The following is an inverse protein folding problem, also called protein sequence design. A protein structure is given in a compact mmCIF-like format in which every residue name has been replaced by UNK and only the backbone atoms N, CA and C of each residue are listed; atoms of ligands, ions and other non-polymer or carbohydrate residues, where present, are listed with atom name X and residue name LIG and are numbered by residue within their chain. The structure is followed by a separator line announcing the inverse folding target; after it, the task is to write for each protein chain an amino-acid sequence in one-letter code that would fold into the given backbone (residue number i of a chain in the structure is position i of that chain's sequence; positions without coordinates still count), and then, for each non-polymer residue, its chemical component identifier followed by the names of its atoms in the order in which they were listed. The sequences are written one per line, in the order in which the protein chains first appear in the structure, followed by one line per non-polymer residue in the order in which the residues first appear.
data_IF_215933036237
#
_entry.id   IF_215933036237
#
_cell.length_a   1.000
_cell.length_b   1.000
_cell.length_c   1.000
_cell.angle_alpha   90.00
_cell.angle_beta   90.00
_cell.angle_gamma   90.00
#
_symmetry.space_group_name_H-M   'P 1'
#
loop_
_entity.id
_entity.type
_entity.pdbx_description
1 polymer ?
#
# COMPACT_ATOMS: atom_id res chain seq x y z
N UNK A 1 9.65 -2.79 8.62
CA UNK A 1 9.46 -1.60 8.67
C UNK A 1 9.44 -0.99 10.34
N UNK A 2 9.10 -2.13 10.76
CA UNK A 2 8.79 -1.57 12.43
C UNK A 2 10.32 -1.22 13.04
N UNK A 3 10.77 -2.40 13.35
CA UNK A 3 12.55 -1.91 13.68
C UNK A 3 13.51 -0.57 13.02
N UNK A 4 13.20 -0.10 12.08
CA UNK A 4 13.96 0.66 11.65
C UNK A 4 13.04 2.08 11.79
N UNK A 5 12.24 2.09 11.76
CA UNK A 5 11.56 3.27 12.02
C UNK A 5 11.69 3.98 13.22
N UNK A 6 11.82 2.75 14.39
CA UNK A 6 12.47 3.16 15.47
C UNK A 6 13.69 3.76 15.55
N UNK A 7 14.51 3.81 14.54
CA UNK A 7 15.94 3.94 14.52
C UNK A 7 16.30 5.78 13.78
N UNK A 8 15.25 6.08 13.07
CA UNK A 8 15.05 7.49 12.26
C UNK A 8 14.08 8.27 12.98
N UNK A 9 14.40 9.59 12.78
CA UNK A 9 13.93 10.85 13.16
C UNK A 9 13.71 11.60 12.23
N UNK A 10 12.60 12.93 12.17
CA UNK A 10 12.44 13.72 11.24
C UNK A 10 13.66 14.40 10.99
N UNK A 11 14.15 15.04 12.19
CA UNK A 11 15.09 16.06 12.90
C UNK A 11 16.79 15.16 12.58
N UNK A 12 16.71 14.02 12.26
CA UNK A 12 18.11 13.10 11.97
C UNK A 12 18.20 13.18 10.27
N UNK A 13 16.68 12.94 9.52
CA UNK A 13 17.25 12.86 7.89
C UNK A 13 15.67 13.09 7.71
N UNK A 14 16.07 13.99 6.60
CA UNK A 14 15.22 14.87 5.43
C UNK A 14 14.23 13.71 4.87
N UNK A 15 14.61 12.49 4.65
CA UNK A 15 14.06 11.21 4.29
C UNK A 15 12.87 10.18 5.11
N UNK A 16 13.24 10.53 6.57
CA UNK A 16 12.62 9.86 7.61
C UNK A 16 10.94 9.92 7.52
N UNK A 17 10.36 11.20 6.75
CA UNK A 17 8.96 10.85 6.63
C UNK A 17 8.34 10.24 5.63
N UNK A 18 8.93 10.26 4.95
CA UNK A 18 9.02 8.96 3.12
C UNK A 18 8.76 7.63 3.69
N UNK A 19 9.36 7.15 4.31
CA UNK A 19 9.09 6.18 4.99
C UNK A 19 8.41 5.65 5.47
N UNK A 20 7.35 6.51 6.30
CA UNK A 20 6.60 6.55 6.63
C UNK A 20 5.52 6.60 5.23
N UNK A 21 5.65 6.92 4.55
CA UNK A 21 4.36 7.26 3.32
C UNK A 21 4.71 5.40 2.39
N UNK A 22 5.73 5.19 2.39
CA UNK A 22 6.14 3.20 1.89
C UNK A 22 5.35 2.57 3.11
N UNK A 23 5.36 2.76 4.04
CA UNK A 23 4.31 1.64 5.03
C UNK A 23 2.98 1.97 4.96
N UNK A 24 3.05 3.09 4.83
CA UNK A 24 0.83 3.43 4.45
C UNK A 24 1.05 2.99 3.14
N UNK A 25 2.06 2.96 1.42
CA UNK A 25 1.64 2.36 0.55
C UNK A 25 1.33 0.95 0.81
N UNK A 26 2.38 -0.10 1.74
CA UNK A 26 2.27 -0.92 1.65
C UNK A 26 1.40 -1.65 2.40
N UNK A 27 0.66 -0.95 3.72
CA UNK A 27 -0.39 -1.73 4.62
C UNK A 27 -1.75 -1.42 3.63
N UNK A 28 -1.91 -0.21 2.75
CA UNK A 28 -3.07 -0.68 2.00
C UNK A 28 -2.86 -1.91 0.89
N UNK A 29 -1.52 -1.39 0.07
CA UNK A 29 -1.44 -2.74 -1.47
C UNK A 29 -1.58 -3.65 -0.36
N UNK A 30 -1.21 -4.26 0.47
CA UNK A 30 -0.64 -5.60 0.70
C UNK A 30 -1.43 -6.36 1.70
N UNK A 31 -1.27 -5.42 3.19
CA UNK A 31 -2.02 -5.83 4.31
C UNK A 31 -3.74 -5.32 4.08
N UNK A 32 -4.54 -4.22 3.31
CA UNK A 32 -5.74 -3.78 3.39
C UNK A 32 -5.84 -3.00 4.77
N UNK A 33 -4.86 -2.97 5.45
CA UNK A 33 -4.95 -2.11 7.02
C UNK A 33 -5.07 -0.49 6.87
N UNK A 34 -6.42 0.01 5.90
CA UNK A 34 -6.58 1.31 6.12
C UNK A 34 -6.07 2.02 7.65
N UNK A 35 -6.57 1.80 8.15
CA UNK A 35 -6.32 2.54 9.86
C UNK A 35 -4.70 2.25 9.69
N UNK A 36 -4.39 1.51 9.65
CA UNK A 36 -2.78 1.44 9.88
C UNK A 36 -1.97 2.51 9.04
N UNK A 37 -2.47 2.46 7.54
CA UNK A 37 -2.18 3.40 6.92
C UNK A 37 -2.67 4.66 6.88
N UNK A 38 -4.05 5.21 7.99
CA UNK A 38 -3.86 6.41 7.57
C UNK A 38 -3.21 7.15 8.92
N UNK A 39 -2.84 5.85 10.32
CA UNK A 39 -1.40 6.25 11.06
C UNK A 39 -0.29 6.32 10.68
N UNK A 40 0.06 6.17 9.27
CA UNK A 40 1.34 6.34 8.81
C UNK A 40 1.57 7.38 8.12
N UNK A 41 0.13 8.04 7.25
CA UNK A 41 0.04 9.00 6.51
C UNK A 41 -0.23 10.32 7.56
N UNK A 42 -0.43 10.48 9.11
CA UNK A 42 -0.69 11.35 9.75
C UNK A 42 0.77 11.44 10.64
N UNK A 43 1.39 10.57 10.84
CA UNK A 43 2.82 10.78 11.12
C UNK A 43 3.49 11.39 10.27
N UNK A 44 3.38 11.34 8.97
CA UNK A 44 4.40 11.27 7.73
C UNK A 44 4.01 12.74 8.15
N UNK A 45 2.88 12.98 8.09
CA UNK A 45 2.55 14.91 8.04
C UNK A 45 2.92 15.20 8.84
N UNK A 46 3.07 15.27 10.84
CA UNK A 46 3.40 15.60 11.30
C UNK A 46 5.30 15.63 11.14
N UNK A 47 5.94 14.70 10.77
CA UNK A 47 7.49 14.84 10.67
C UNK A 47 7.94 15.60 9.52
N UNK A 48 6.95 16.05 8.59
CA UNK A 48 7.06 16.80 7.21
C UNK A 48 6.93 18.18 7.61
N UNK A 49 6.01 18.67 8.42
CA UNK A 49 5.94 19.83 9.53
C UNK A 49 7.07 20.42 10.20
N UNK A 50 7.63 19.00 11.44
CA UNK A 50 9.09 19.24 11.82
C UNK A 50 9.85 19.74 11.01
N UNK A 51 10.26 19.45 9.89
CA UNK A 51 11.20 19.98 8.58
C UNK A 51 11.04 20.93 8.19
N UNK A 52 9.81 21.45 7.99
CA UNK A 52 9.29 23.02 7.35
C UNK A 52 8.69 22.64 6.20
N UNK A 53 8.44 21.41 5.74
CA UNK A 53 7.56 21.08 4.67
C UNK A 53 6.32 20.99 4.82
N UNK A 54 5.99 22.80 4.60
CA UNK A 54 4.20 22.57 4.90
C UNK A 54 3.42 22.34 3.45
N UNK A 55 4.34 22.04 2.12
CA UNK A 55 3.32 21.53 1.17
C UNK A 55 3.37 20.18 1.55
N UNK A 56 4.08 19.04 1.71
CA UNK A 56 4.07 17.56 2.25
C UNK A 56 3.45 17.39 3.30
N UNK A 57 3.15 18.46 4.81
CA UNK A 57 2.49 18.26 5.73
C UNK A 57 1.34 18.02 5.54
N UNK A 58 0.76 18.88 4.16
CA UNK A 58 -0.47 19.25 4.59
C UNK A 58 -1.11 18.24 3.29
N UNK A 59 -0.18 18.02 2.33
CA UNK A 59 -0.82 16.88 1.32
C UNK A 59 -0.76 15.22 1.95
N UNK A 60 -0.04 14.69 2.52
CA UNK A 60 -0.39 14.04 3.61
C UNK A 60 -1.26 13.85 5.01
N UNK A 61 -1.30 14.86 5.26
CA UNK A 61 -2.69 15.00 6.10
C UNK A 61 -3.70 14.78 5.62
N UNK A 62 -4.13 15.27 4.22
CA UNK A 62 -4.99 15.14 3.13
C UNK A 62 -5.50 13.86 2.89
N UNK A 63 -4.51 13.13 2.34
CA UNK A 63 -4.58 11.33 2.59
C UNK A 63 -4.80 10.78 3.69
N UNK A 64 -4.20 11.28 4.97
CA UNK A 64 -4.98 11.06 6.09
C UNK A 64 -6.40 10.89 6.78
N UNK A 65 -6.92 11.85 5.86
CA UNK A 65 -8.35 12.22 6.50
C UNK A 65 -9.36 11.83 5.56
N UNK A 66 -8.38 10.98 3.76
CA UNK A 66 -9.16 10.45 3.01
C UNK A 66 -9.51 9.07 3.43
N UNK A 67 -7.96 8.36 4.01
CA UNK A 67 -8.01 7.28 4.57
C UNK A 67 -9.27 7.01 5.88
N UNK A 68 -9.35 7.96 6.84
CA UNK A 68 -10.74 7.72 7.86
C UNK A 68 -11.51 7.52 7.31
N UNK A 69 -12.00 7.94 5.97
CA UNK A 69 -13.44 7.73 5.72
C UNK A 69 -13.44 6.35 4.86
N UNK A 70 -12.85 5.55 6.02
CA UNK A 70 -12.27 3.69 5.27
C UNK A 70 -12.88 3.30 3.92
N UNK A 71 -11.92 3.80 2.73
CA UNK A 71 -12.28 3.53 1.70
C UNK A 71 -12.08 2.58 0.90
N UNK A 72 -12.57 1.33 0.47
CA UNK A 72 -12.56 0.07 -0.10
C UNK A 72 -11.20 -0.60 -1.11
N UNK A 73 -9.70 -0.89 -0.20
CA UNK A 73 -9.12 -0.90 -0.71
C UNK A 73 -8.48 -2.28 -1.60
N UNK A 74 -9.92 -3.07 -1.68
CA UNK A 74 -9.75 -4.30 -2.55
C UNK A 74 -9.06 -4.19 -3.90
N UNK A 75 -9.84 -3.31 -4.69
CA UNK A 75 -9.10 -3.24 -6.27
C UNK A 75 -7.84 -2.47 -6.13
N UNK A 76 -7.34 -1.32 -5.18
CA UNK A 76 -5.53 -1.34 -4.97
C UNK A 76 -4.91 -2.48 -4.83
N UNK A 77 -5.34 -3.39 -3.96
CA UNK A 77 -4.79 -4.88 -3.11
C UNK A 77 -4.90 -5.50 -4.58
N UNK A 78 -5.87 -5.64 -5.23
CA UNK A 78 -6.18 -6.89 -6.60
C UNK A 78 -4.52 -6.05 -7.60
N UNK A 79 -4.85 -4.81 -7.91
CA UNK A 79 -4.20 -4.43 -8.48
C UNK A 79 -2.25 -4.62 -8.33
N UNK A 80 -1.96 -4.57 -6.90
CA UNK A 80 -1.07 -4.82 -6.25
C UNK A 80 -0.06 -6.45 -6.82
N UNK A 81 -1.02 -7.29 -6.17
CA UNK A 81 -0.87 -8.29 -6.27
C UNK A 81 -0.66 -9.06 -7.78
N UNK A 82 -1.74 -8.44 -8.53
CA UNK A 82 -1.44 -8.79 -10.10
C UNK A 82 0.27 -8.44 -10.73
N UNK A 83 0.40 -7.35 -10.09
CA UNK A 83 2.07 -6.81 -10.33
C UNK A 83 2.85 -7.70 -10.07
N UNK A 84 2.75 -8.63 -9.06
CA UNK A 84 3.11 -9.47 -8.68
C UNK A 84 3.47 -11.00 -9.16
N UNK A 85 2.19 -11.06 -9.49
CA UNK A 85 1.92 -12.44 -10.30
C UNK A 85 2.48 -12.04 -12.20
N UNK A 86 2.26 -11.20 -12.57
CA UNK A 86 2.72 -10.65 -13.67
C UNK A 86 4.17 -10.64 -14.08
N UNK A 87 5.08 -10.13 -12.86
CA UNK A 87 6.73 -9.62 -13.28
C UNK A 87 7.39 -10.33 -12.20
N UNK A 88 6.96 -11.55 -11.37
CA UNK A 88 7.85 -12.28 -11.23
C UNK A 88 8.11 -13.54 -11.95
N UNK A 89 9.43 -14.30 -11.72
CA UNK A 89 9.64 -15.47 -12.40
C UNK A 89 9.36 -16.62 -11.71
N UNK A 90 9.23 -16.83 -10.27
CA UNK A 90 9.69 -17.31 -8.91
C UNK A 90 8.02 -17.95 -8.78
N UNK A 91 7.70 -19.32 -8.74
CA UNK A 91 6.11 -20.11 -9.33
C UNK A 91 5.96 -19.88 -7.60
N UNK A 92 6.59 -19.88 -6.77
CA UNK A 92 6.23 -19.84 -5.78
C UNK A 92 5.01 -18.46 -5.08
N UNK A 93 6.39 -17.33 -5.26
CA UNK A 93 5.66 -16.14 -5.15
C UNK A 93 4.45 -15.98 -6.38
N UNK A 94 4.65 -16.46 -7.30
CA UNK A 94 2.96 -16.24 -8.21
C UNK A 94 2.10 -16.95 -7.59
N UNK A 95 1.75 -18.11 -7.24
CA UNK A 95 1.12 -18.98 -6.58
C UNK A 95 0.41 -18.32 -5.46
N UNK A 96 1.34 -17.37 -4.57
CA UNK A 96 1.40 -17.12 -3.40
C UNK A 96 -0.02 -15.51 -3.74
N UNK A 97 0.85 -14.57 -4.89
CA UNK A 97 0.22 -13.49 -5.54
C UNK A 97 -1.12 -13.95 -5.76
N UNK A 98 -1.26 -15.54 -6.36
CA UNK A 98 -2.95 -15.64 -7.09
C UNK A 98 -3.79 -15.72 -5.85
N UNK A 99 -3.05 -16.43 -5.46
CA UNK A 99 -3.95 -17.16 -3.75
C UNK A 99 -4.61 -15.51 -3.05
N UNK A 100 -3.77 -14.67 -3.08
CA UNK A 100 -4.02 -13.03 -2.26
C UNK A 100 -4.96 -12.68 -3.20
N UNK A 101 -5.02 -12.69 -4.69
CA UNK A 101 -6.15 -11.88 -5.35
C UNK A 101 -7.13 -12.72 -5.21
N UNK A 102 -7.33 -13.85 -5.57
CA UNK A 102 -8.48 -15.08 -5.18
C UNK A 102 -8.97 -14.39 -3.63
N UNK A 103 -8.42 -14.54 -2.67
CA UNK A 103 -9.15 -14.17 -1.48
C UNK A 103 -9.41 -12.87 -1.40
N UNK A 104 -8.98 -12.04 -2.10
CA UNK A 104 -10.40 -10.58 -2.35
C UNK A 104 -11.13 -10.66 -3.07
N UNK A 105 -11.76 -12.00 -3.55
CA UNK A 105 -13.19 -12.25 -4.27
C UNK A 105 -12.94 -11.78 -5.82
N UNK A 106 -11.64 -11.97 -6.41
CA UNK A 106 -11.71 -11.38 -7.81
C UNK A 106 -10.82 -12.62 -8.68
N UNK A 107 -11.48 -13.54 -9.52
CA UNK A 107 -11.12 -14.62 -10.62
C UNK A 107 -10.29 -14.07 -11.23
N UNK A 108 -9.28 -15.26 -11.32
CA UNK A 108 -8.00 -14.78 -12.03
C UNK A 108 -7.85 -16.23 -13.84
N UNK A 109 -8.04 -15.92 -14.23
CA UNK A 109 -7.48 -16.63 -15.46
C UNK A 109 -6.40 -16.17 -16.30
N UNK A 110 -5.22 -17.58 -16.51
CA UNK A 110 -4.42 -17.70 -17.59
C UNK A 110 -4.85 -18.00 -18.37
N UNK A 111 -5.14 -17.65 -19.99
CA UNK A 111 -4.63 -18.17 -21.38
C UNK A 111 -3.59 -19.08 -21.33
N UNK A 112 -3.89 -20.03 -22.14
CA UNK A 112 -2.51 -21.34 -22.94
C UNK A 112 -1.33 -20.32 -23.15
N UNK A 113 -2.00 -19.10 -23.86
CA UNK A 113 -0.71 -18.31 -24.30
C UNK A 113 0.01 -17.31 -22.90
N UNK A 114 -0.48 -17.84 -21.85
CA UNK A 114 0.04 -17.22 -20.59
C UNK A 114 -0.13 -15.74 -20.63
N UNK A 115 -1.69 -15.28 -21.15
CA UNK A 115 -2.18 -13.83 -21.05
C UNK A 115 -3.19 -14.22 -19.88
N UNK A 116 -3.10 -13.26 -18.77
CA UNK A 116 -3.49 -12.50 -17.49
C UNK A 116 -4.63 -12.03 -17.46
N UNK A 117 -5.95 -12.41 -16.81
CA UNK A 117 -7.04 -11.64 -16.87
C UNK A 117 -7.67 -11.67 -15.47
N UNK A 118 -7.99 -10.64 -14.87
CA UNK A 118 -8.54 -10.53 -13.53
C UNK A 118 -9.74 -10.44 -13.91
N UNK A 119 -10.78 -11.11 -13.38
CA UNK A 119 -11.92 -10.36 -12.87
C UNK A 119 -12.41 -9.34 -11.55
N UNK A 120 -12.54 -8.13 -11.49
CA UNK A 120 -12.88 -7.97 -10.11
C UNK A 120 -14.42 -8.05 -9.22
N UNK A 121 -13.86 -8.15 -8.38
CA UNK A 121 -15.11 -8.44 -7.32
C UNK A 121 -16.50 -7.19 -7.77
N UNK A 122 -17.59 -7.62 -7.67
CA UNK A 122 -18.81 -6.92 -7.45
C UNK A 122 -18.38 -5.71 -6.27
N UNK A 123 -18.83 -4.40 -6.58
CA UNK A 123 -18.77 -3.47 -5.36
C UNK A 123 -20.03 -3.50 -4.35
N UNK A 124 -19.94 -4.45 -3.40
CA UNK A 124 -20.57 -4.13 -2.63
C UNK A 124 -21.14 -2.77 -1.99
#
# INVERSE_FOLDING_TARGET
MNRVIQSISPETSTLAPYVWIYKGVDEILFLGDIKAAQNSYDTASKWFGIQGNEYMSVQTRETAKFLATNPDAKKAQIGAWATILSTNLDKKTQQYALDKIRSLGADVFISPEGKLQIRMPEAK
#
